data_IF_467857864043
#
_entry.id   IF_467857864043
#
_cell.length_a   1.000
_cell.length_b   1.000
_cell.length_c   1.000
_cell.angle_alpha   90.00
_cell.angle_beta   90.00
_cell.angle_gamma   90.00
#
_symmetry.space_group_name_H-M   'P 1'
#
loop_
_entity.id
_entity.type
_entity.pdbx_description
1 polymer ?
#
# COMPACT_ATOMS: atom_id res chain seq x y z
N UNK A 1 72.73 -36.59 -35.91
CA UNK A 1 74.02 -37.13 -36.07
C UNK A 1 73.52 -37.25 -33.98
N UNK A 2 73.37 -39.37 -34.54
CA UNK A 2 74.20 -39.79 -33.87
C UNK A 2 74.23 -40.01 -32.25
N UNK A 3 74.55 -40.53 -31.30
CA UNK A 3 74.13 -42.02 -31.31
C UNK A 3 74.50 -42.19 -30.29
N UNK A 4 73.53 -43.62 -29.61
CA UNK A 4 73.83 -44.71 -29.83
C UNK A 4 74.05 -44.88 -28.51
N UNK A 5 73.41 -46.14 -27.50
CA UNK A 5 73.89 -47.31 -26.77
C UNK A 5 74.46 -47.27 -25.63
N UNK A 6 74.43 -48.11 -24.43
CA UNK A 6 73.91 -49.63 -24.62
C UNK A 6 74.01 -49.60 -22.87
N UNK A 7 73.21 -50.21 -22.67
CA UNK A 7 73.17 -51.81 -21.88
C UNK A 7 74.15 -52.50 -21.00
N UNK A 8 73.62 -52.93 -19.65
CA UNK A 8 74.23 -54.43 -19.12
C UNK A 8 73.86 -54.01 -17.73
N UNK A 9 72.58 -54.97 -17.47
CA UNK A 9 72.96 -56.76 -16.72
C UNK A 9 73.95 -56.44 -15.12
N UNK A 10 72.96 -56.94 -14.56
CA UNK A 10 72.20 -58.45 -14.29
C UNK A 10 72.58 -58.58 -12.61
N UNK A 11 71.68 -59.23 -11.73
CA UNK A 11 71.35 -60.24 -11.09
C UNK A 11 72.02 -59.87 -9.55
N UNK A 12 71.35 -60.61 -8.86
CA UNK A 12 70.71 -61.62 -8.30
C UNK A 12 70.76 -61.51 -6.53
N UNK A 13 69.59 -61.97 -6.35
CA UNK A 13 69.52 -62.65 -4.83
C UNK A 13 69.57 -62.15 -3.72
N UNK A 14 68.32 -61.95 -2.73
CA UNK A 14 68.35 -61.93 -1.01
C UNK A 14 66.99 -61.84 -0.71
N UNK A 15 66.14 -62.59 -0.23
CA UNK A 15 64.91 -62.89 0.41
C UNK A 15 65.33 -62.35 1.76
N UNK A 16 64.42 -61.52 2.59
CA UNK A 16 64.34 -61.31 3.89
C UNK A 16 62.84 -61.03 3.89
N UNK A 17 62.41 -61.72 4.76
CA UNK A 17 60.96 -61.61 4.98
C UNK A 17 60.86 -60.82 6.19
N UNK A 18 60.03 -59.07 6.63
CA UNK A 18 59.93 -59.00 7.50
C UNK A 18 58.47 -57.95 7.49
N UNK A 19 57.73 -58.70 8.65
CA UNK A 19 56.39 -58.13 8.46
C UNK A 19 56.05 -56.97 9.37
N UNK A 20 55.59 -55.81 8.75
CA UNK A 20 54.82 -54.50 8.91
C UNK A 20 53.95 -54.34 9.12
N UNK A 21 53.50 -54.67 10.17
CA UNK A 21 51.91 -53.66 10.42
C UNK A 21 51.67 -52.59 10.08
N UNK A 22 51.03 -52.62 9.00
CA UNK A 22 50.40 -51.17 8.06
C UNK A 22 49.25 -50.70 8.86
N UNK A 23 49.40 -49.85 9.74
CA UNK A 23 48.42 -49.53 10.48
C UNK A 23 47.77 -48.16 9.09
N UNK A 24 46.49 -48.70 9.05
CA UNK A 24 45.71 -48.23 7.76
C UNK A 24 44.78 -46.75 8.79
N UNK A 25 45.79 -45.50 8.52
CA UNK A 25 45.00 -44.19 8.85
C UNK A 25 43.69 -43.97 7.76
N UNK A 26 42.55 -44.71 8.10
CA UNK A 26 41.27 -44.19 7.47
C UNK A 26 41.22 -42.30 8.20
N UNK A 27 41.67 -41.61 7.24
CA UNK A 27 41.06 -40.15 7.57
C UNK A 27 39.54 -39.97 7.24
N UNK A 28 38.88 -40.26 7.96
CA UNK A 28 37.60 -39.98 7.71
C UNK A 28 37.07 -38.09 7.51
N UNK A 29 37.14 -37.91 6.26
CA UNK A 29 36.52 -36.84 5.39
C UNK A 29 35.26 -36.39 6.33
N UNK A 30 35.05 -35.76 7.37
CA UNK A 30 33.73 -34.97 7.93
C UNK A 30 33.85 -33.76 7.04
N UNK A 31 33.12 -34.71 5.82
CA UNK A 31 32.60 -33.33 5.24
C UNK A 31 31.34 -32.47 5.86
N UNK A 32 31.91 -31.25 6.43
CA UNK A 32 30.91 -30.00 7.38
C UNK A 32 29.90 -29.94 6.52
N UNK A 33 28.96 -30.62 6.57
CA UNK A 33 27.49 -29.85 5.54
C UNK A 33 27.25 -28.48 6.03
N UNK A 34 27.05 -27.26 4.74
CA UNK A 34 26.86 -26.35 5.12
C UNK A 34 25.96 -25.50 6.19
N UNK A 35 25.59 -24.98 7.45
CA UNK A 35 24.74 -25.39 8.27
C UNK A 35 23.47 -24.80 7.59
N UNK A 36 22.27 -24.74 7.67
CA UNK A 36 20.73 -24.53 6.85
C UNK A 36 21.05 -23.20 7.21
N UNK A 37 20.99 -21.83 6.21
CA UNK A 37 20.57 -21.04 6.28
C UNK A 37 19.69 -20.67 7.35
N UNK A 38 19.68 -19.68 8.34
CA UNK A 38 19.02 -19.38 9.11
C UNK A 38 17.33 -18.79 8.60
N UNK A 39 16.55 -19.58 9.01
CA UNK A 39 15.32 -19.28 8.37
C UNK A 39 14.57 -17.71 8.57
N UNK A 40 14.32 -17.08 7.43
CA UNK A 40 13.71 -15.65 7.09
C UNK A 40 13.59 -14.91 8.80
N UNK A 41 13.77 -14.14 9.25
CA UNK A 41 13.00 -13.73 10.58
C UNK A 41 12.08 -13.09 10.34
N UNK A 42 10.76 -13.25 10.61
CA UNK A 42 9.65 -12.52 11.05
C UNK A 42 9.70 -11.02 11.42
N UNK A 43 9.46 -10.24 10.41
CA UNK A 43 9.44 -9.21 10.65
C UNK A 43 7.93 -8.57 10.74
N UNK A 44 8.05 -7.17 11.81
CA UNK A 44 6.29 -6.80 11.82
C UNK A 44 6.93 -5.18 11.71
N UNK A 45 5.59 -5.25 10.02
CA UNK A 45 5.78 -4.07 9.40
C UNK A 45 4.95 -3.20 9.83
N UNK A 46 4.88 -1.95 10.26
CA UNK A 46 4.16 -0.70 10.54
C UNK A 46 3.32 0.13 9.56
N UNK A 47 2.26 -0.25 9.02
CA UNK A 47 1.74 0.48 7.79
C UNK A 47 0.74 1.07 8.46
N UNK A 48 0.41 2.57 7.94
CA UNK A 48 -0.68 3.61 8.10
C UNK A 48 -1.35 3.81 6.64
N UNK A 49 -2.95 3.64 6.56
CA UNK A 49 -3.13 3.51 5.31
C UNK A 49 -3.97 4.71 4.99
N UNK A 50 -4.41 5.21 3.65
CA UNK A 50 -5.96 6.21 4.20
C UNK A 50 -6.74 5.28 3.32
N UNK A 51 -8.35 5.60 3.41
CA UNK A 51 -9.05 4.95 2.51
C UNK A 51 -9.50 4.66 1.37
N UNK A 52 -9.08 5.28 0.57
CA UNK A 52 -9.17 4.41 -0.90
C UNK A 52 -8.52 3.28 -0.85
N UNK A 53 -7.15 3.06 -0.57
CA UNK A 53 -6.95 1.19 -0.83
C UNK A 53 -7.27 0.55 0.14
N UNK A 54 -8.26 0.79 1.41
CA UNK A 54 -8.06 0.27 2.73
C UNK A 54 -9.05 -1.09 2.43
N UNK A 55 -10.16 -1.28 1.76
CA UNK A 55 -10.72 -2.47 0.74
C UNK A 55 -10.08 -3.36 0.52
N UNK A 56 -9.06 -3.02 -0.46
CA UNK A 56 -8.21 -4.12 -1.19
C UNK A 56 -6.71 -4.17 0.07
N UNK A 57 -6.87 -3.13 0.50
CA UNK A 57 -5.61 -3.85 1.85
C UNK A 57 -5.98 -4.76 2.94
N UNK A 58 -7.37 -4.94 3.14
CA UNK A 58 -7.61 -5.57 4.39
C UNK A 58 -7.62 -7.05 3.45
N UNK A 59 -7.91 -6.94 2.35
CA UNK A 59 -8.27 -8.52 2.08
C UNK A 59 -6.82 -8.86 1.64
N UNK A 60 -5.65 -8.06 1.15
CA UNK A 60 -4.37 -8.00 0.36
C UNK A 60 -3.70 -8.96 1.49
N UNK A 61 -3.63 -8.25 2.80
CA UNK A 61 -2.77 -7.92 3.96
C UNK A 61 -2.23 -9.35 4.92
N UNK A 62 -3.86 -10.20 4.58
CA UNK A 62 -3.76 -11.78 5.18
C UNK A 62 -2.96 -12.53 4.14
N UNK A 63 -3.19 -12.37 3.36
CA UNK A 63 -2.32 -13.30 2.06
C UNK A 63 -1.05 -13.07 2.03
N UNK A 64 -0.80 -11.63 1.92
CA UNK A 64 0.58 -11.59 2.28
C UNK A 64 1.75 -12.13 3.50
N UNK A 65 1.02 -11.77 4.56
CA UNK A 65 1.14 -12.42 5.83
C UNK A 65 1.44 -13.94 6.11
N UNK A 66 0.44 -14.75 5.84
CA UNK A 66 0.77 -16.26 5.15
C UNK A 66 1.68 -16.81 4.50
N UNK A 67 2.35 -15.74 2.88
CA UNK A 67 3.04 -16.29 2.08
C UNK A 67 4.72 -15.82 2.51
N UNK A 68 4.56 -14.50 3.24
CA UNK A 68 5.79 -14.56 3.95
C UNK A 68 6.35 -14.30 4.82
N UNK A 69 5.57 -15.16 6.10
CA UNK A 69 5.16 -15.04 7.38
C UNK A 69 5.97 -13.80 8.00
N UNK A 70 5.96 -12.93 7.57
CA UNK A 70 6.21 -11.34 8.07
C UNK A 70 4.63 -10.87 8.93
N UNK A 71 4.58 -10.13 9.44
CA UNK A 71 3.31 -8.99 10.44
C UNK A 71 2.72 -8.41 9.84
N UNK A 72 1.81 -7.64 9.54
CA UNK A 72 1.58 -6.34 9.90
C UNK A 72 0.79 -5.48 10.52
N UNK A 73 1.35 -4.91 11.19
CA UNK A 73 0.30 -4.01 12.03
C UNK A 73 -0.02 -2.40 11.32
N UNK A 74 -1.37 -2.69 11.63
CA UNK A 74 -2.11 -1.89 10.70
C UNK A 74 -2.68 -0.55 11.00
N UNK A 75 -2.75 0.71 10.64
CA UNK A 75 -3.48 1.78 11.27
C UNK A 75 -3.95 2.57 10.08
N UNK A 76 -4.98 3.09 10.26
CA UNK A 76 -5.72 3.66 8.99
C UNK A 76 -6.01 5.62 9.82
N UNK A 77 -5.75 5.77 8.65
CA UNK A 77 -6.47 7.42 9.04
C UNK A 77 -6.36 8.49 7.75
N UNK A 78 -7.03 9.66 7.43
CA UNK A 78 -6.90 10.27 6.33
C UNK A 78 -5.46 10.37 5.68
N UNK A 79 -5.52 10.75 4.32
CA UNK A 79 -4.34 11.37 3.84
C UNK A 79 -4.24 12.80 3.66
N UNK A 80 -4.98 13.37 4.23
CA UNK A 80 -4.76 14.96 4.87
C UNK A 80 -5.09 15.64 5.72
N UNK A 81 -5.36 16.70 6.34
CA UNK A 81 -6.08 17.18 6.58
C UNK A 81 -5.48 17.30 8.58
N UNK A 82 -6.27 17.72 9.36
CA UNK A 82 -5.29 17.80 10.64
C UNK A 82 -6.31 17.40 11.72
N UNK A 83 -6.91 16.47 11.29
CA UNK A 83 -7.96 15.41 12.13
C UNK A 83 -6.46 14.28 13.27
N UNK A 84 -7.17 14.15 14.36
CA UNK A 84 -5.95 13.51 15.31
C UNK A 84 -5.16 12.26 14.72
N UNK A 85 -6.42 11.31 14.03
CA UNK A 85 -6.16 10.18 13.10
C UNK A 85 -5.45 10.11 11.82
N UNK A 86 -5.57 11.50 11.36
CA UNK A 86 -4.80 11.72 10.00
C UNK A 86 -3.64 11.52 10.38
N UNK A 87 -2.88 10.83 8.63
CA UNK A 87 -1.60 10.67 8.69
C UNK A 87 -0.70 11.53 8.97
N UNK A 88 -0.82 12.59 7.92
CA UNK A 88 0.31 14.15 8.68
C UNK A 88 0.50 14.21 10.26
N UNK A 89 -0.96 14.41 10.93
CA UNK A 89 -0.98 14.33 12.47
C UNK A 89 -0.18 13.54 13.12
N UNK A 90 -0.43 12.48 12.68
CA UNK A 90 0.22 11.19 13.11
C UNK A 90 1.95 10.97 13.04
N UNK A 91 2.42 11.06 12.38
CA UNK A 91 3.89 11.63 11.71
C UNK A 91 4.19 12.66 12.70
N UNK A 92 3.48 13.87 12.10
CA UNK A 92 4.12 14.49 13.40
C UNK A 92 4.38 14.91 14.84
N UNK A 93 3.65 13.76 15.32
CA UNK A 93 4.10 13.39 16.61
C UNK A 93 4.51 11.88 17.16
N UNK A 94 5.31 11.93 16.23
CA UNK A 94 6.09 11.03 15.61
C UNK A 94 6.10 9.41 15.53
N UNK A 95 5.05 9.31 15.89
CA UNK A 95 4.48 7.60 15.33
C UNK A 95 4.90 6.99 14.26
N UNK A 96 5.60 5.81 14.67
CA UNK A 96 6.77 5.43 14.15
C UNK A 96 6.04 4.32 12.77
N UNK A 97 5.80 4.68 11.68
CA UNK A 97 5.90 3.87 10.70
C UNK A 97 6.59 3.22 9.36
N UNK A 98 6.76 2.02 8.91
CA UNK A 98 7.50 1.69 7.84
C UNK A 98 7.05 2.20 6.82
N UNK A 99 5.87 1.82 6.44
CA UNK A 99 4.95 1.89 4.82
C UNK A 99 4.22 2.96 5.30
N UNK A 100 3.72 4.30 4.37
CA UNK A 100 2.64 4.96 4.34
C UNK A 100 1.72 4.95 3.04
N UNK A 101 0.51 4.88 3.32
CA UNK A 101 -0.26 4.70 1.66
C UNK A 101 -1.60 5.73 2.00
N UNK A 102 -1.47 6.38 0.74
CA UNK A 102 -2.25 7.68 0.79
C UNK A 102 -1.87 8.36 -0.38
N UNK A 103 -2.69 9.78 -0.69
CA UNK A 103 -2.74 10.30 -2.03
C UNK A 103 -2.03 10.71 -2.59
N UNK A 104 -0.75 10.71 -3.64
CA UNK A 104 -0.21 10.78 -3.88
C UNK A 104 0.34 12.19 -4.12
N UNK A 105 -0.31 12.97 -3.99
CA UNK A 105 0.35 15.13 -3.77
C UNK A 105 0.81 14.85 -2.30
N UNK A 106 0.29 14.08 -1.29
CA UNK A 106 0.04 14.19 -0.16
C UNK A 106 1.52 13.67 0.21
N UNK A 107 1.58 12.36 -0.52
CA UNK A 107 2.82 11.43 -0.43
C UNK A 107 4.47 12.03 -0.95
N UNK A 108 4.30 12.89 -2.10
CA UNK A 108 5.04 13.58 -2.97
C UNK A 108 5.61 14.36 -1.79
N UNK A 109 4.86 15.75 -0.90
CA UNK A 109 4.50 16.39 0.19
C UNK A 109 5.79 15.63 1.42
N UNK A 110 5.41 14.70 1.51
CA UNK A 110 6.30 14.18 2.67
C UNK A 110 7.78 13.43 1.98
N UNK A 111 8.23 13.29 0.69
CA UNK A 111 9.45 12.95 0.36
C UNK A 111 9.95 14.32 0.03
N UNK A 112 9.58 15.28 -0.55
CA UNK A 112 9.91 16.87 -0.22
C UNK A 112 10.57 17.28 0.75
N UNK A 113 10.01 16.96 2.16
CA UNK A 113 10.00 16.93 3.57
C UNK A 113 11.18 15.98 3.99
N UNK A 114 11.50 15.01 3.41
CA UNK A 114 12.42 14.05 3.64
C UNK A 114 11.51 13.53 4.85
N UNK A 115 10.68 13.04 5.07
CA UNK A 115 9.63 12.00 5.86
C UNK A 115 9.34 10.76 5.20
N UNK A 116 9.47 10.89 3.74
CA UNK A 116 9.30 9.50 2.97
C UNK A 116 10.70 9.62 2.33
N UNK A 117 11.13 8.13 1.71
CA UNK A 117 12.21 7.74 1.71
C UNK A 117 12.02 8.33 -0.11
N UNK A 118 13.06 9.13 -0.91
CA UNK A 118 13.08 9.59 -2.30
C UNK A 118 12.89 8.37 -3.11
N UNK A 119 12.37 8.15 -4.45
CA UNK A 119 12.08 7.12 -5.33
C UNK A 119 11.42 5.88 -4.63
N UNK A 120 10.71 5.36 -3.32
CA UNK A 120 9.62 4.75 -2.71
C UNK A 120 8.56 4.89 -2.78
N UNK A 121 8.33 5.98 -3.74
CA UNK A 121 6.34 5.97 -4.20
C UNK A 121 6.40 5.16 -5.24
N UNK A 122 5.11 4.15 -4.88
CA UNK A 122 4.23 3.23 -5.95
C UNK A 122 2.97 3.19 -5.66
N UNK A 123 2.49 3.53 -7.12
CA UNK A 123 0.55 4.06 -7.64
C UNK A 123 0.33 2.91 -7.20
N UNK A 124 -0.34 2.53 -6.38
CA UNK A 124 -1.53 0.99 -6.32
C UNK A 124 -2.32 1.22 -7.03
N UNK A 125 -3.55 2.46 -6.75
CA UNK A 125 -4.75 2.49 -6.70
C UNK A 125 -5.06 3.43 -7.67
N UNK A 126 -5.84 3.69 -8.83
CA UNK A 126 -6.75 5.01 -9.05
C UNK A 126 -8.07 5.32 -8.64
N UNK A 127 -8.16 5.87 -7.94
CA UNK A 127 -9.60 6.31 -7.29
C UNK A 127 -10.33 7.55 -8.03
N UNK A 128 -11.46 7.47 -8.04
CA UNK A 128 -12.17 8.68 -8.89
C UNK A 128 -13.30 8.90 -7.58
N UNK A 129 -13.88 10.34 -7.72
CA UNK A 129 -14.75 10.87 -6.57
C UNK A 129 -16.12 10.57 -7.25
N UNK A 130 -17.12 10.17 -5.99
CA UNK A 130 -18.26 9.86 -6.65
C UNK A 130 -19.42 10.15 -5.43
N UNK A 131 -20.53 10.39 -5.41
CA UNK A 131 -21.73 10.57 -4.17
C UNK A 131 -22.53 9.66 -4.25
N UNK A 132 -23.11 9.60 -2.63
CA UNK A 132 -24.09 8.09 -2.20
C UNK A 132 -25.38 9.36 -1.23
N UNK A 133 -26.61 8.72 -1.44
CA UNK A 133 -27.60 8.94 -0.72
C UNK A 133 -27.85 7.76 0.15
N UNK A 134 -28.72 8.52 1.45
CA UNK A 134 -29.06 7.37 2.06
C UNK A 134 -29.68 6.31 1.55
N UNK A 135 -29.56 5.02 1.61
CA UNK A 135 -30.36 3.74 1.33
C UNK A 135 -31.85 4.31 0.67
N UNK A 136 -32.70 4.25 -0.22
CA UNK A 136 -34.16 4.21 -0.57
C UNK A 136 -34.45 6.37 -0.74
N UNK A 137 -33.37 6.94 -0.61
CA UNK A 137 -33.52 8.24 -0.57
C UNK A 137 -33.56 8.36 -2.42
N UNK A 138 -34.67 9.89 -2.38
CA UNK A 138 -34.13 9.81 -3.79
C UNK A 138 -32.74 10.16 -4.93
N UNK A 139 -32.96 9.84 -5.78
CA UNK A 139 -31.41 9.98 -6.37
C UNK A 139 -31.49 11.08 -7.29
N UNK A 140 -30.83 11.66 -6.93
CA UNK A 140 -30.82 13.10 -7.94
C UNK A 140 -29.10 12.63 -9.25
N UNK A 141 -30.07 13.36 -10.45
CA UNK A 141 -28.98 12.72 -11.45
C UNK A 141 -28.22 13.65 -11.58
N UNK A 142 -26.44 13.34 -11.36
CA UNK A 142 -25.42 13.63 -11.62
C UNK A 142 -24.45 13.83 -12.96
N UNK A 143 -25.27 13.01 -14.03
CA UNK A 143 -24.56 12.43 -15.19
C UNK A 143 -23.87 13.17 -15.93
N UNK A 144 -24.40 14.93 -15.59
CA UNK A 144 -23.93 16.08 -16.41
C UNK A 144 -23.48 17.16 -15.78
N UNK A 145 -22.50 17.99 -15.71
CA UNK A 145 -21.72 18.63 -14.94
C UNK A 145 -23.57 19.75 -14.67
N UNK A 146 -24.28 20.46 -15.66
CA UNK A 146 -25.54 21.44 -15.23
C UNK A 146 -26.19 20.36 -14.31
N UNK A 147 -26.37 19.14 -14.70
CA UNK A 147 -27.41 18.50 -13.07
C UNK A 147 -26.64 18.12 -12.20
N UNK A 148 -25.15 17.80 -12.14
CA UNK A 148 -24.48 17.83 -11.06
C UNK A 148 -24.60 19.05 -10.00
N UNK A 149 -24.56 20.40 -10.67
CA UNK A 149 -24.83 21.68 -10.49
C UNK A 149 -26.19 21.68 -9.80
N UNK A 150 -26.90 21.62 -10.51
CA UNK A 150 -28.45 21.85 -9.85
C UNK A 150 -28.32 20.75 -8.55
N UNK A 151 -28.31 19.19 -8.97
CA UNK A 151 -28.46 18.14 -7.76
C UNK A 151 -27.31 18.92 -6.34
N UNK A 152 -26.63 19.59 -6.39
CA UNK A 152 -25.78 20.59 -5.36
C UNK A 152 -26.62 21.60 -4.67
N UNK A 153 -26.98 22.56 -5.47
CA UNK A 153 -27.95 23.59 -5.37
C UNK A 153 -29.00 23.26 -4.48
N UNK A 154 -29.93 22.00 -5.01
CA UNK A 154 -30.89 21.69 -4.40
C UNK A 154 -30.90 20.65 -3.68
N UNK A 155 -29.64 20.00 -2.76
CA UNK A 155 -29.54 19.81 -1.62
C UNK A 155 -29.41 20.46 -0.41
N UNK A 156 -30.61 19.63 0.83
CA UNK A 156 -30.05 20.78 2.21
C UNK A 156 -29.40 20.50 2.64
N UNK A 157 -28.45 19.90 2.93
CA UNK A 157 -26.90 19.09 3.32
C UNK A 157 -26.04 18.69 2.80
N UNK A 158 -24.76 18.94 2.53
CA UNK A 158 -23.76 17.83 2.25
C UNK A 158 -23.05 17.27 2.97
N UNK A 159 -22.58 16.41 2.79
CA UNK A 159 -21.02 15.74 3.89
C UNK A 159 -20.37 15.46 2.70
N UNK A 160 -18.64 15.57 3.09
CA UNK A 160 -17.40 15.63 2.23
C UNK A 160 -16.71 15.53 3.21
N UNK A 161 -15.44 14.58 2.83
CA UNK A 161 -14.28 14.31 3.41
C UNK A 161 -13.57 15.56 4.32
N UNK A 162 -12.50 15.32 5.03
CA UNK A 162 -11.34 16.26 5.37
C UNK A 162 -10.05 15.78 4.72
N UNK A 163 -10.58 14.64 3.70
CA UNK A 163 -9.06 13.87 2.70
C UNK A 163 -9.35 15.10 1.22
N UNK A 164 -8.15 13.79 0.50
CA UNK A 164 -8.14 14.39 -0.73
C UNK A 164 -9.64 14.59 -1.36
N UNK A 165 -10.76 13.94 -1.55
CA UNK A 165 -11.79 14.04 -2.63
C UNK A 165 -12.71 15.63 -1.74
N UNK A 166 -13.03 15.58 -0.92
CA UNK A 166 -13.38 16.90 0.05
C UNK A 166 -12.22 18.14 0.13
N UNK A 167 -11.17 18.31 -0.27
CA UNK A 167 -10.26 19.10 -0.35
C UNK A 167 -10.79 19.80 -1.98
N UNK A 168 -10.41 18.51 -2.19
CA UNK A 168 -10.99 19.23 -4.13
C UNK A 168 -12.52 19.77 -3.83
N UNK A 169 -13.70 18.93 -3.88
CA UNK A 169 -14.94 19.71 -3.70
C UNK A 169 -14.76 21.14 -2.95
N UNK A 170 -14.28 21.02 -1.78
CA UNK A 170 -14.73 22.82 -1.18
C UNK A 170 -13.95 23.68 -2.08
N UNK A 171 -12.24 23.23 -1.90
CA UNK A 171 -11.69 24.21 -2.92
C UNK A 171 -11.85 24.38 -4.22
N UNK A 172 -11.91 23.44 -5.24
CA UNK A 172 -11.68 23.91 -6.80
C UNK A 172 -13.11 23.08 -7.12
N UNK A 173 -13.86 22.07 -6.98
CA UNK A 173 -15.23 21.54 -7.63
C UNK A 173 -16.08 22.74 -7.90
N UNK A 174 -16.27 23.41 -6.36
CA UNK A 174 -17.75 24.00 -6.14
C UNK A 174 -17.43 26.06 -7.02
N UNK A 175 -15.48 26.22 -6.76
CA UNK A 175 -15.54 27.38 -7.72
C UNK A 175 -15.53 26.74 -9.12
N UNK A 176 -15.07 26.01 -9.68
CA UNK A 176 -15.39 25.52 -11.15
C UNK A 176 -16.77 25.59 -11.42
N UNK A 177 -17.56 25.03 -10.52
CA UNK A 177 -19.10 25.34 -10.99
C UNK A 177 -20.29 27.01 -10.76
N UNK A 178 -19.32 27.71 -10.09
CA UNK A 178 -19.48 28.71 -9.53
C UNK A 178 -20.99 29.23 -8.44
N UNK A 179 -20.31 27.83 -7.30
CA UNK A 179 -21.74 27.82 -6.69
C UNK A 179 -21.24 27.65 -4.99
N UNK A 180 -20.07 28.57 -5.15
CA UNK A 180 -19.48 27.86 -3.96
C UNK A 180 -20.03 28.62 -2.67
N UNK A 181 -20.73 29.92 -2.58
CA UNK A 181 -21.74 30.30 -1.39
C UNK A 181 -22.72 29.82 -1.23
N UNK A 182 -23.18 29.24 -2.07
CA UNK A 182 -24.75 28.73 -2.03
C UNK A 182 -24.98 27.34 -1.34
N UNK A 183 -23.39 26.69 -1.61
CA UNK A 183 -23.16 25.03 -1.43
C UNK A 183 -21.99 24.65 0.27
N UNK A 184 -21.22 25.57 0.09
CA UNK A 184 -20.32 25.63 1.23
C UNK A 184 -21.25 25.88 2.73
N UNK A 185 -21.93 27.04 2.46
CA UNK A 185 -22.37 27.09 3.97
C UNK A 185 -23.07 25.77 4.39
N UNK A 186 -23.98 25.12 3.61
CA UNK A 186 -25.06 23.73 3.78
C UNK A 186 -23.94 22.16 3.67
N UNK A 187 -22.75 22.70 3.48
CA UNK A 187 -21.60 21.32 3.30
C UNK A 187 -20.96 21.40 4.81
N UNK A 188 -20.54 19.93 5.26
CA UNK A 188 -20.51 19.35 6.53
C UNK A 188 -19.20 18.87 6.34
N UNK A 189 -17.95 19.14 6.65
CA UNK A 189 -16.65 18.76 6.71
C UNK A 189 -16.48 17.77 7.76
N UNK A 190 -16.06 16.32 7.01
CA UNK A 190 -16.15 14.50 7.74
C UNK A 190 -14.84 14.93 8.41
N UNK A 191 -14.58 14.44 9.60
CA UNK A 191 -12.97 14.56 10.01
C UNK A 191 -12.41 13.09 9.97
N UNK A 192 -12.97 12.34 10.94
CA UNK A 192 -11.99 10.96 10.82
C UNK A 192 -13.51 9.88 10.32
N UNK A 193 -14.50 9.84 10.37
CA UNK A 193 -15.46 9.05 9.93
C UNK A 193 -15.62 8.54 8.41
N UNK A 194 -15.90 7.88 7.87
CA UNK A 194 -15.98 7.73 6.18
C UNK A 194 -17.62 8.64 6.28
N UNK A 195 -17.60 9.50 5.06
CA UNK A 195 -18.52 10.04 4.73
C UNK A 195 -19.85 9.40 4.26
N UNK A 196 -20.15 8.43 3.94
CA UNK A 196 -21.10 7.12 3.61
C UNK A 196 -21.74 6.92 5.12
N UNK A 197 -21.54 6.46 6.35
CA UNK A 197 -21.45 6.63 7.34
C UNK A 197 -22.33 7.24 7.71
N UNK A 198 -21.91 8.40 7.90
CA UNK A 198 -22.66 9.65 7.97
C UNK A 198 -23.92 10.03 6.96
N UNK A 199 -23.87 9.84 5.70
CA UNK A 199 -25.50 9.33 5.19
C UNK A 199 -26.31 8.38 5.65
N UNK A 200 -25.78 7.49 5.51
CA UNK A 200 -26.47 6.22 6.45
C UNK A 200 -27.51 6.81 7.14
N UNK A 201 -27.00 7.24 8.64
CA UNK A 201 -27.42 7.74 9.64
C UNK A 201 -28.37 8.87 8.96
N UNK A 202 -28.23 9.22 7.98
CA UNK A 202 -29.73 10.49 7.60
C UNK A 202 -28.79 12.03 7.70
N UNK A 203 -27.01 12.09 8.47
CA UNK A 203 -26.95 13.54 9.02
C UNK A 203 -26.87 14.09 7.88
N UNK A 204 -26.42 13.84 6.42
CA UNK A 204 -26.23 14.27 5.53
C UNK A 204 -27.37 13.77 4.54
N UNK A 205 -27.84 14.84 3.65
CA UNK A 205 -28.58 14.50 2.51
C UNK A 205 -27.84 13.35 1.18
N UNK A 206 -27.09 14.37 1.22
CA UNK A 206 -25.50 13.66 -0.35
C UNK A 206 -24.42 13.89 0.34
N UNK A 207 -23.46 12.70 0.31
CA UNK A 207 -22.21 12.70 0.51
C UNK A 207 -21.32 12.40 -0.37
N UNK A 208 -20.00 13.02 -0.83
CA UNK A 208 -19.22 13.16 -1.81
C UNK A 208 -17.75 12.59 -0.54
N UNK A 209 -17.50 11.14 -1.37
CA UNK A 209 -16.09 10.90 -1.36
C UNK A 209 -15.36 9.88 -2.45
N UNK A 210 -14.01 9.44 -2.24
CA UNK A 210 -13.45 8.50 -3.30
C UNK A 210 -14.75 7.02 -3.12
N UNK A 211 -14.93 6.92 -4.67
CA UNK A 211 -16.10 5.80 -4.91
C UNK A 211 -15.88 4.40 -3.68
N UNK A 212 -14.32 3.81 -3.87
CA UNK A 212 -13.61 2.77 -3.46
C UNK A 212 -14.16 2.85 -1.55
N UNK A 213 -14.53 4.22 -1.42
CA UNK A 213 -14.65 4.38 0.21
C UNK A 213 -16.31 4.48 0.43
N UNK A 214 -17.17 4.56 -0.40
CA UNK A 214 -18.74 5.07 -0.55
C UNK A 214 -19.12 3.42 -0.81
N UNK A 215 -18.96 2.64 -1.70
CA UNK A 215 -19.64 1.35 -2.59
C UNK A 215 -19.53 0.66 -0.84
N UNK A 216 -18.21 0.44 -0.56
CA UNK A 216 -18.40 -0.91 0.53
C UNK A 216 -18.96 -0.46 1.79
N UNK A 217 -19.82 0.58 1.98
CA UNK A 217 -20.65 1.33 3.09
C UNK A 217 -22.24 0.78 3.03
N UNK A 218 -22.78 -0.11 3.88
CA UNK A 218 -24.15 -0.48 3.81
C UNK A 218 -25.01 1.02 4.32
N UNK A 219 -26.19 1.24 3.88
CA UNK A 219 -27.07 1.97 4.04
C UNK A 219 -27.28 3.24 3.19
N UNK A 220 -26.44 3.05 2.21
CA UNK A 220 -25.92 4.47 1.15
C UNK A 220 -26.92 3.79 -0.62
N UNK A 221 -27.23 4.18 -1.05
CA UNK A 221 -27.07 4.33 -2.50
C UNK A 221 -25.91 5.06 -2.78
N UNK A 222 -24.90 4.62 -3.71
CA UNK A 222 -23.68 5.17 -4.54
C UNK A 222 -25.01 5.28 -5.72
N UNK A 223 -24.66 7.04 -6.23
CA UNK A 223 -25.54 7.18 -7.54
C UNK A 223 -24.51 8.10 -9.05
N UNK A 224 -23.51 7.34 -8.51
CA UNK A 224 -22.75 7.84 -9.40
C UNK A 224 -21.20 8.59 -9.49
N UNK A 225 -20.37 8.33 -10.20
CA UNK A 225 -19.13 9.26 -10.12
C UNK A 225 -19.23 10.94 -10.60
N UNK A 226 -18.21 11.70 -10.37
CA UNK A 226 -18.64 13.00 -10.93
C UNK A 226 -18.48 12.79 -12.63
N UNK A 227 -19.29 13.86 -13.37
CA UNK A 227 -18.60 14.17 -14.46
C UNK A 227 -17.80 13.86 -15.15
N UNK A 228 -16.63 13.47 -16.10
CA UNK A 228 -15.53 13.46 -16.72
C UNK A 228 -14.62 14.50 -16.68
N UNK A 229 -15.57 15.91 -17.10
CA UNK A 229 -15.34 17.39 -17.25
C UNK A 229 -14.36 17.52 -16.01
N UNK A 230 -15.35 17.26 -14.66
CA UNK A 230 -14.91 17.61 -13.16
C UNK A 230 -14.64 16.84 -12.26
N UNK A 231 -14.07 15.30 -12.70
CA UNK A 231 -13.53 14.44 -12.24
C UNK A 231 -12.41 14.33 -11.80
N UNK A 232 -11.67 14.26 -10.95
CA UNK A 232 -10.12 14.57 -10.01
C UNK A 232 -9.98 12.98 -9.62
N UNK A 233 -9.24 12.24 -10.57
CA UNK A 233 -9.10 10.75 -10.34
C UNK A 233 -7.69 11.25 -9.42
N UNK A 234 -7.61 10.29 -8.39
CA UNK A 234 -6.55 10.38 -7.38
C UNK A 234 -5.80 8.91 -7.49
N UNK A 235 -4.40 9.29 -7.42
CA UNK A 235 -3.44 7.83 -7.43
C UNK A 235 -3.27 7.98 -5.64
N UNK A 236 -3.51 7.03 -5.60
CA UNK A 236 -3.27 6.45 -3.78
C UNK A 236 -1.77 5.49 -3.93
N UNK A 237 -0.96 6.11 -3.42
CA UNK A 237 0.39 4.95 -3.35
C UNK A 237 1.17 4.80 -1.99
N UNK A 238 1.79 4.27 -2.09
CA UNK A 238 2.94 3.38 -1.11
C UNK A 238 4.21 4.37 -0.99
N UNK A 239 4.61 4.54 0.01
CA UNK A 239 5.88 5.19 0.16
C UNK A 239 6.44 4.74 1.72
N UNK A 240 7.79 4.54 1.15
CA UNK A 240 8.49 4.11 2.98
C UNK A 240 8.91 5.20 3.49
N UNK A 241 8.76 5.26 4.90
CA UNK A 241 8.75 6.31 6.03
C UNK A 241 10.50 6.24 5.85
N UNK A 242 10.86 7.69 6.34
CA UNK A 242 12.29 7.50 6.48
C UNK A 242 12.67 6.97 7.89
N UNK A 243 13.75 6.43 7.91
CA UNK A 243 14.13 5.84 9.03
C UNK A 243 12.89 4.62 9.69
N UNK A 244 12.21 4.26 8.34
CA UNK A 244 11.75 2.46 8.85
C UNK A 244 12.46 1.56 9.07
N UNK A 245 12.35 0.71 10.23
CA UNK A 245 13.15 -0.28 11.04
C UNK A 245 12.71 -1.79 9.68
N UNK A 246 11.77 -1.96 9.31
CA UNK A 246 12.12 -3.15 8.54
C UNK A 246 11.96 -3.24 6.80
N UNK A 247 12.79 -2.50 6.65
CA UNK A 247 13.02 -1.72 5.00
C UNK A 247 12.81 -2.77 4.13
N UNK A 248 13.20 -4.39 4.30
CA UNK A 248 13.32 -5.37 3.38
C UNK A 248 12.02 -5.71 3.51
N UNK A 249 11.42 -6.12 4.32
CA UNK A 249 10.14 -6.34 4.40
C UNK A 249 8.89 -5.57 3.90
N UNK A 250 9.54 -4.51 3.89
CA UNK A 250 8.05 -2.97 3.75
C UNK A 250 8.05 -2.83 2.34
N UNK A 251 9.41 -3.32 1.01
CA UNK A 251 9.63 -3.03 0.21
C UNK A 251 8.69 -4.26 -0.14
N UNK A 252 9.27 -5.67 -0.09
CA UNK A 252 8.59 -7.04 -0.21
C UNK A 252 7.08 -6.67 -0.34
N UNK A 253 6.58 -6.03 0.96
CA UNK A 253 4.52 -5.85 1.00
C UNK A 253 4.16 -4.84 -0.44
N UNK A 254 4.73 -3.95 -0.10
CA UNK A 254 4.80 -2.81 -1.99
C UNK A 254 4.51 -3.85 -3.36
N UNK A 255 5.52 -4.67 -3.34
CA UNK A 255 6.14 -5.54 -4.09
C UNK A 255 4.43 -6.01 -4.38
N UNK A 256 4.21 -6.87 -3.26
CA UNK A 256 3.19 -7.97 -3.36
C UNK A 256 2.07 -7.15 -3.63
N UNK A 257 1.58 -5.80 -3.07
CA UNK A 257 0.71 -4.60 -3.49
C UNK A 257 0.36 -4.77 -4.91
N UNK A 258 1.53 -4.92 -5.93
CA UNK A 258 1.53 -4.54 -7.22
C UNK A 258 1.89 -5.68 -7.82
N UNK A 259 1.45 -7.00 -7.44
CA UNK A 259 1.35 -8.43 -8.05
C UNK A 259 0.25 -8.52 -8.93
N UNK A 260 0.83 -9.62 -9.64
CA UNK A 260 -0.65 -10.45 -10.39
C UNK A 260 -1.41 -10.79 -9.62
N UNK A 261 -0.85 -10.83 -7.85
CA UNK A 261 -1.91 -11.56 -7.29
C UNK A 261 -3.00 -10.76 -6.54
N UNK A 262 -2.57 -9.47 -6.40
CA UNK A 262 -2.89 -8.39 -5.67
C UNK A 262 -3.95 -7.65 -6.87
N UNK A 263 -3.55 -7.87 -8.17
CA UNK A 263 -4.33 -7.23 -9.15
C UNK A 263 -6.17 -7.17 -9.18
N UNK A 264 -6.82 -8.73 -9.16
CA UNK A 264 -8.21 -9.34 -9.12
C UNK A 264 -8.80 -8.35 -7.66
N UNK A 265 -7.83 -8.03 -6.39
CA UNK A 265 -8.22 -7.69 -5.52
C UNK A 265 -8.73 -5.91 -5.96
N UNK A 266 -7.53 -5.72 -6.50
CA UNK A 266 -7.60 -4.01 -6.73
C UNK A 266 -9.16 -4.08 -7.83
N UNK A 267 -8.95 -4.28 -8.76
CA UNK A 267 -9.69 -3.86 -9.68
C UNK A 267 -11.23 -4.01 -9.37
N UNK A 268 -11.55 -4.88 -8.12
CA UNK A 268 -13.00 -5.32 -7.54
C UNK A 268 -13.47 -3.68 -6.81
#
# INVERSE_FOLDING_TARGET
>A
MQSILTLRRATLRGALAVLGLGAATLLAACAIAPAPAPAPRSAEIRVITSGAFTEAYKQLVPLFERESGHKVISSFGASMGNAPDAIPTRLARGEQFDIIILAGPALDGFIKEGKAVAGSRVDLVRSTIGFAVKSGAPKPDISTVPKLKQALLDAKSIAYSASASGTYFSTELVQKLGIAEQVLPKSKRILSERVGTVVARGDAELGLQQVSELVPIPGIDYIGPLPDEVQQATFFSAGIVTGAKELEAARALIKFFTSAKAAPVIAK
#
